data_IF_468585588556
#
_entry.id   IF_468585588556
#
_cell.length_a   1.000
_cell.length_b   1.000
_cell.length_c   1.000
_cell.angle_alpha   90.00
_cell.angle_beta   90.00
_cell.angle_gamma   90.00
#
_symmetry.space_group_name_H-M   'P 1'
#
loop_
_entity.id
_entity.type
_entity.pdbx_description
1 polymer ?
#
# COMPACT_ATOMS: atom_id res chain seq x y z
N UNK A 1 13.68 5.54 24.70
CA UNK A 1 12.12 4.90 24.55
C UNK A 1 11.19 5.28 23.10
N UNK A 2 11.76 6.67 22.61
CA UNK A 2 10.86 7.11 21.70
C UNK A 2 11.34 6.10 19.83
N UNK A 3 13.06 6.62 20.09
CA UNK A 3 13.25 5.98 18.69
C UNK A 3 12.83 4.39 18.93
N UNK A 4 12.38 3.21 19.63
CA UNK A 4 12.03 2.25 19.52
C UNK A 4 10.73 2.13 18.96
N UNK A 5 10.03 2.81 19.96
CA UNK A 5 8.30 3.46 19.22
C UNK A 5 8.46 3.54 17.69
N UNK A 6 9.19 4.64 17.46
CA UNK A 6 8.84 5.09 16.22
C UNK A 6 9.27 3.90 15.31
N UNK A 7 10.30 2.93 15.28
CA UNK A 7 10.54 1.50 14.86
C UNK A 7 9.49 0.62 14.41
N UNK A 8 9.01 0.30 15.82
CA UNK A 8 7.93 -0.56 15.85
C UNK A 8 6.85 -0.12 14.78
N UNK A 9 6.54 1.32 14.63
CA UNK A 9 5.47 2.08 13.89
C UNK A 9 5.60 1.21 12.32
N UNK A 10 7.34 1.88 12.28
CA UNK A 10 7.70 1.59 10.69
C UNK A 10 7.54 0.19 10.54
N UNK A 11 7.85 -0.97 11.32
CA UNK A 11 7.87 -2.44 11.25
C UNK A 11 6.37 -2.84 10.86
N UNK A 12 5.81 -2.20 11.40
CA UNK A 12 3.95 -2.37 11.69
C UNK A 12 3.78 -2.10 10.15
N UNK A 13 3.70 -0.58 9.87
CA UNK A 13 3.17 -0.33 8.56
C UNK A 13 3.72 -0.75 7.79
N UNK A 14 4.98 -1.20 7.50
CA UNK A 14 5.76 -1.96 6.15
C UNK A 14 4.85 -3.72 5.49
N UNK A 15 4.34 -3.47 7.13
CA UNK A 15 3.80 -5.17 7.04
C UNK A 15 2.63 -4.65 6.06
N UNK A 16 1.94 -3.86 6.75
CA UNK A 16 0.96 -3.64 6.60
C UNK A 16 0.46 -2.89 4.51
N UNK A 17 1.73 -2.46 4.15
CA UNK A 17 1.66 -2.40 2.94
C UNK A 17 2.24 -3.80 1.98
N UNK A 18 2.86 -4.41 2.69
CA UNK A 18 3.17 -6.16 2.00
C UNK A 18 1.83 -6.79 1.86
N UNK A 19 0.77 -6.83 2.71
CA UNK A 19 -0.37 -7.42 2.96
C UNK A 19 -1.17 -6.50 1.89
N UNK A 20 -1.28 -5.66 2.23
CA UNK A 20 -2.46 -4.37 1.33
C UNK A 20 -1.91 -4.67 -0.10
N UNK A 21 -0.73 -5.03 -0.91
CA UNK A 21 -0.46 -4.92 -2.26
C UNK A 21 -0.89 -6.34 -2.60
N UNK A 22 -0.54 -7.46 -2.27
CA UNK A 22 -1.15 -8.65 -2.06
C UNK A 22 -2.36 -8.71 -1.81
N UNK A 23 -3.41 -8.40 -1.06
CA UNK A 23 -4.66 -8.20 -1.21
C UNK A 23 -4.81 -6.98 -2.81
N UNK A 24 -4.27 -6.17 -3.30
CA UNK A 24 -4.64 -5.90 -3.82
C UNK A 24 -4.63 -6.80 -5.36
N UNK A 25 -3.26 -7.32 -5.80
CA UNK A 25 -3.41 -8.40 -6.84
C UNK A 25 -4.45 -9.41 -7.04
N UNK A 26 -4.99 -9.89 -5.64
CA UNK A 26 -5.56 -10.98 -5.70
C UNK A 26 -7.16 -10.58 -5.89
N UNK A 27 -7.50 -9.26 -5.25
CA UNK A 27 -8.58 -8.23 -6.05
C UNK A 27 -8.93 -8.35 -7.52
N UNK A 28 -7.58 -8.00 -7.61
CA UNK A 28 -7.75 -7.78 -9.20
C UNK A 28 -7.66 -8.74 -9.97
N UNK A 29 -7.17 -9.70 -9.48
CA UNK A 29 -7.09 -11.22 -9.95
C UNK A 29 -8.82 -11.95 -10.50
N UNK A 30 -9.39 -12.06 -9.16
CA UNK A 30 -10.58 -12.24 -8.54
C UNK A 30 -11.56 -11.27 -9.80
N UNK A 31 -11.40 -10.04 -9.91
CA UNK A 31 -11.71 -9.10 -10.87
C UNK A 31 -11.91 -9.75 -12.51
N UNK A 32 -10.57 -9.70 -12.45
CA UNK A 32 -10.52 -10.39 -14.17
C UNK A 32 -10.83 -11.27 -14.51
N UNK A 33 -11.00 -12.49 -13.66
CA UNK A 33 -11.27 -14.15 -13.91
C UNK A 33 -12.70 -13.97 -13.61
N UNK A 34 -13.60 -12.69 -13.30
CA UNK A 34 -14.55 -13.36 -12.52
C UNK A 34 -15.47 -12.86 -14.28
N UNK A 35 -16.37 -13.69 -14.58
CA UNK A 35 -17.42 -13.29 -15.39
C UNK A 35 -19.17 -12.66 -15.29
N UNK A 36 -19.16 -13.16 -13.93
CA UNK A 36 -20.18 -11.98 -13.04
C UNK A 36 -20.15 -10.59 -12.98
N UNK A 37 -21.53 -10.09 -13.20
CA UNK A 37 -21.16 -8.27 -13.69
C UNK A 37 -21.09 -7.93 -11.82
N UNK A 38 -22.08 -7.79 -11.13
CA UNK A 38 -22.18 -7.35 -9.73
C UNK A 38 -20.92 -8.04 -8.81
N UNK A 39 -20.34 -9.21 -8.96
CA UNK A 39 -19.05 -9.42 -8.66
C UNK A 39 -17.85 -8.41 -9.13
N UNK A 40 -18.01 -8.37 -10.05
CA UNK A 40 -17.06 -7.12 -10.78
C UNK A 40 -17.01 -6.12 -10.23
N UNK A 41 -18.24 -5.43 -10.25
CA UNK A 41 -18.31 -4.07 -9.47
C UNK A 41 -18.08 -3.86 -7.77
N UNK A 42 -18.26 -5.35 -7.34
CA UNK A 42 -17.60 -5.48 -5.67
C UNK A 42 -16.55 -5.24 -5.87
N UNK A 43 -15.61 -6.00 -6.72
CA UNK A 43 -14.22 -5.95 -6.50
C UNK A 43 -13.36 -4.53 -6.99
N UNK A 44 -14.16 -3.75 -8.09
CA UNK A 44 -13.89 -2.70 -8.22
C UNK A 44 -14.27 -1.68 -6.78
N UNK A 45 -15.30 -1.54 -6.44
CA UNK A 45 -15.05 -0.27 -5.08
C UNK A 45 -14.34 -1.67 -3.93
N UNK A 46 -13.95 -2.58 -3.46
CA UNK A 46 -12.86 -3.28 -3.01
C UNK A 46 -11.52 -2.29 -2.98
N UNK A 47 -11.10 -3.13 -4.58
CA UNK A 47 -9.81 -2.51 -4.87
C UNK A 47 -9.70 -0.67 -5.30
N UNK A 48 -10.84 0.09 -5.48
CA UNK A 48 -10.51 1.33 -5.39
C UNK A 48 -10.31 1.78 -3.53
N UNK A 49 -10.84 0.92 -2.49
CA UNK A 49 -10.51 1.40 -0.92
C UNK A 49 -9.27 1.17 -0.99
N UNK A 50 -8.98 -0.38 -1.66
CA UNK A 50 -7.10 -0.55 -1.20
C UNK A 50 -6.37 0.13 -1.57
N UNK A 51 -6.80 0.63 -2.59
CA UNK A 51 -6.02 1.21 -3.61
C UNK A 51 -5.54 3.11 -2.46
N UNK A 52 -7.01 3.13 -2.21
CA UNK A 52 -6.85 4.54 -0.88
C UNK A 52 -6.22 4.36 0.20
N UNK A 53 -6.45 3.05 0.59
CA UNK A 53 -5.52 2.76 1.95
C UNK A 53 -3.77 2.49 1.43
N UNK A 54 -3.32 2.14 0.58
CA UNK A 54 -1.84 2.01 -0.32
C UNK A 54 -1.25 3.59 -0.30
N UNK A 55 -2.43 4.10 -0.72
CA UNK A 55 -2.15 5.65 -0.82
C UNK A 55 -1.66 6.78 0.31
N UNK A 56 -2.67 6.35 1.56
CA UNK A 56 -2.19 7.07 2.99
C UNK A 56 -1.08 6.48 3.65
N UNK A 57 -0.60 4.69 3.35
CA UNK A 57 -0.03 4.27 4.12
C UNK A 57 1.97 5.22 3.07
N UNK A 58 1.58 5.12 2.08
CA UNK A 58 2.54 6.12 1.00
C UNK A 58 2.71 7.47 1.79
N UNK A 59 1.68 8.10 2.30
CA UNK A 59 1.89 9.33 2.81
C UNK A 59 2.65 9.13 4.13
N UNK A 60 2.23 8.49 4.91
CA UNK A 60 2.84 7.98 6.01
C UNK A 60 4.26 7.97 6.03
N UNK A 61 4.88 7.28 4.71
CA UNK A 61 5.93 6.87 4.35
C UNK A 61 6.89 8.00 4.28
N UNK A 62 6.13 8.63 3.41
CA UNK A 62 6.94 10.21 2.66
C UNK A 62 7.23 10.92 4.04
N UNK A 63 5.99 11.00 5.02
CA UNK A 63 6.64 11.78 6.11
C UNK A 63 7.98 11.15 6.85
N UNK A 64 7.84 9.64 7.02
CA UNK A 64 9.34 9.26 7.74
C UNK A 64 10.29 9.30 6.72
N UNK A 65 10.29 9.26 5.50
CA UNK A 65 11.27 9.79 4.61
C UNK A 65 11.74 11.05 5.07
N UNK A 66 10.94 11.88 4.69
CA UNK A 66 11.22 13.41 5.08
C UNK A 66 11.83 13.56 6.84
N UNK A 67 11.54 12.72 8.08
CA UNK A 67 12.18 12.95 9.24
C UNK A 67 13.53 13.07 9.39
N UNK A 68 14.27 13.79 10.22
CA UNK A 68 15.95 13.03 10.21
C UNK A 68 16.00 12.10 11.58
N UNK A 69 14.91 11.81 12.62
CA UNK A 69 14.88 10.62 13.28
C UNK A 69 15.47 9.65 12.74
N UNK A 70 15.22 8.75 11.30
CA UNK A 70 15.60 7.81 10.74
C UNK A 70 16.93 7.83 10.34
N UNK A 71 17.09 7.06 10.56
CA UNK A 71 18.84 6.92 10.28
C UNK A 71 18.84 5.93 8.71
N UNK A 72 18.47 4.74 8.68
CA UNK A 72 17.93 4.07 7.47
C UNK A 72 16.95 4.35 6.96
N UNK A 73 17.02 5.09 5.59
CA UNK A 73 15.55 5.17 4.98
C UNK A 73 15.39 4.73 3.50
N UNK A 74 15.90 3.19 3.40
CA UNK A 74 16.20 2.58 2.33
C UNK A 74 15.19 1.91 2.10
N UNK A 75 14.40 1.08 3.34
CA UNK A 75 13.34 -0.34 2.71
C UNK A 75 12.12 1.06 2.98
N UNK A 76 12.11 2.01 3.58
CA UNK A 76 11.10 3.48 3.53
C UNK A 76 10.87 3.85 1.94
N UNK A 77 11.95 3.60 0.88
CA UNK A 77 11.77 4.41 -0.35
C UNK A 77 11.26 3.21 -1.42
N UNK A 78 11.75 2.38 -0.90
CA UNK A 78 11.35 0.99 -1.87
C UNK A 78 10.07 0.50 -1.33
N UNK A 79 9.39 0.15 -0.22
CA UNK A 79 7.95 0.53 -0.01
C UNK A 79 7.40 1.68 -0.64
N UNK A 80 7.50 2.59 -0.29
CA UNK A 80 7.31 3.66 -1.22
C UNK A 80 7.14 3.94 -3.03
N UNK A 81 8.24 3.19 -3.44
CA UNK A 81 8.35 3.22 -4.49
C UNK A 81 7.56 1.63 -5.29
N UNK A 82 7.30 0.87 -4.36
CA UNK A 82 6.08 -0.55 -4.29
C UNK A 82 4.77 0.11 -4.32
N UNK A 83 4.72 0.36 -3.56
CA UNK A 83 2.93 1.19 -3.77
C UNK A 83 2.81 2.41 -4.48
N UNK A 84 3.65 2.98 -4.92
CA UNK A 84 3.59 3.97 -6.49
C UNK A 84 3.59 3.30 -7.91
N UNK A 85 4.06 2.05 -7.61
CA UNK A 85 4.13 1.33 -8.67
C UNK A 85 2.98 0.27 -9.17
N UNK A 86 2.18 0.14 -7.72
CA UNK A 86 0.64 -0.72 -7.55
C UNK A 86 -0.37 0.59 -8.05
N UNK A 87 -0.19 1.84 -7.53
CA UNK A 87 -1.11 2.47 -7.95
C UNK A 87 -1.43 2.94 -9.28
N UNK A 88 -0.19 3.05 -9.77
CA UNK A 88 -0.01 3.71 -10.98
C UNK A 88 -0.61 2.85 -12.24
N UNK A 89 -0.38 1.32 -12.20
CA UNK A 89 -0.85 0.41 -13.00
C UNK A 89 -2.63 0.64 -12.66
N UNK A 90 -2.62 1.39 -11.96
CA UNK A 90 -4.31 1.46 -11.61
C UNK A 90 -5.01 2.68 -11.77
N UNK A 91 -4.24 3.91 -12.01
CA UNK A 91 -4.87 5.37 -11.79
C UNK A 91 -5.57 5.64 -13.74
N UNK A 92 -5.66 4.75 -14.28
CA UNK A 92 -6.05 4.73 -15.68
C UNK A 92 -7.53 3.49 -15.47
N UNK A 93 -7.97 3.17 -14.80
CA UNK A 93 -9.06 2.81 -14.37
C UNK A 93 -9.98 3.59 -13.29
#
# INVERSE_FOLDING_TARGET
MAARKLQTEIDRTLKKVGEGVELFENIYDKMQSSTNQTQKEKSELDLKSQIKKLQRLRDQIKTWVASNDIKDKSILMENRRLIETVVKAHDVL
#
